data_IF_986035545535
#
_entry.id   IF_986035545535
#
_cell.length_a   1.000
_cell.length_b   1.000
_cell.length_c   1.000
_cell.angle_alpha   90.00
_cell.angle_beta   90.00
_cell.angle_gamma   90.00
#
_symmetry.space_group_name_H-M   'P 1'
#
loop_
_entity.id
_entity.type
_entity.pdbx_description
1 polymer ?
#
# COMPACT_ATOMS: atom_id res chain seq x y z
N UNK A 1 -0.25 28.40 -16.05
CA UNK A 1 -1.00 26.38 -16.05
C UNK A 1 -0.24 25.57 -15.25
N UNK A 2 0.83 25.77 -14.97
CA UNK A 2 1.34 24.89 -13.89
C UNK A 2 0.84 25.70 -12.56
N UNK A 3 0.85 26.93 -12.14
CA UNK A 3 0.53 27.40 -10.76
C UNK A 3 -1.07 27.19 -11.20
N UNK A 4 -1.84 27.53 -11.93
CA UNK A 4 -3.18 26.81 -11.63
C UNK A 4 -3.78 25.46 -11.03
N UNK A 5 -2.76 24.51 -11.80
CA UNK A 5 -3.17 23.13 -11.22
C UNK A 5 -2.33 22.99 -10.03
N UNK A 6 -1.33 23.24 -9.33
CA UNK A 6 -0.92 23.16 -7.77
C UNK A 6 -2.12 23.99 -7.01
N UNK A 7 -2.35 24.94 -7.38
CA UNK A 7 -3.27 25.88 -6.41
C UNK A 7 -4.38 24.96 -6.06
N UNK A 8 -4.89 24.03 -7.28
CA UNK A 8 -5.63 22.95 -6.83
C UNK A 8 -5.36 22.23 -6.07
N UNK A 9 -4.30 21.20 -6.53
CA UNK A 9 -4.08 20.02 -5.23
C UNK A 9 -4.11 20.81 -4.12
N UNK A 10 -3.01 21.74 -4.17
CA UNK A 10 -3.45 22.04 -2.52
C UNK A 10 -4.67 22.68 -1.48
N UNK A 11 -5.44 23.52 -2.75
CA UNK A 11 -6.80 23.49 -1.84
C UNK A 11 -8.28 22.57 -1.71
N UNK A 12 -7.43 21.50 -2.91
CA UNK A 12 -8.77 20.25 -2.90
C UNK A 12 -8.74 18.99 -3.01
N UNK A 13 -7.20 18.92 -2.60
CA UNK A 13 -6.45 17.47 -2.58
C UNK A 13 -5.84 17.76 -1.31
N UNK A 14 -5.06 18.24 -1.25
CA UNK A 14 -4.67 18.37 0.48
C UNK A 14 -5.02 17.80 1.27
N UNK A 15 -5.07 17.15 2.46
CA UNK A 15 -6.04 17.01 3.63
C UNK A 15 -4.58 17.02 4.65
N UNK A 16 -4.90 16.80 6.21
CA UNK A 16 -3.97 15.78 7.34
C UNK A 16 -2.96 14.73 7.13
N UNK A 17 -4.05 13.88 6.12
CA UNK A 17 -3.32 12.26 5.54
C UNK A 17 -2.62 12.37 4.77
N UNK A 18 -3.10 13.75 3.58
CA UNK A 18 -2.76 13.51 2.22
C UNK A 18 -2.12 15.37 2.10
N UNK A 19 -0.53 14.84 2.06
CA UNK A 19 0.02 16.06 2.16
C UNK A 19 0.70 16.21 0.46
N UNK A 20 1.16 17.24 0.03
CA UNK A 20 1.47 17.54 -1.45
C UNK A 20 1.70 16.62 -2.88
N UNK A 21 2.49 17.07 -3.78
CA UNK A 21 1.84 16.26 -5.10
C UNK A 21 3.30 16.42 -5.94
N UNK A 22 4.32 15.71 -6.66
CA UNK A 22 5.07 15.82 -7.23
C UNK A 22 5.29 14.72 -7.99
N UNK A 23 5.94 15.11 -9.44
CA UNK A 23 6.56 14.01 -10.51
C UNK A 23 7.76 13.45 -9.54
N UNK A 24 7.15 11.59 -9.71
CA UNK A 24 8.63 10.74 -9.00
C UNK A 24 8.97 10.24 -10.86
N UNK A 25 9.85 10.68 -11.65
CA UNK A 25 10.22 10.54 -12.75
C UNK A 25 9.02 10.45 -13.44
N UNK A 26 7.98 9.29 -14.06
CA UNK A 26 6.96 9.47 -14.49
C UNK A 26 5.47 8.98 -14.05
N UNK A 27 5.62 8.70 -13.07
CA UNK A 27 4.41 8.67 -11.95
C UNK A 27 4.30 10.43 -11.20
N UNK A 28 3.05 10.59 -11.10
CA UNK A 28 2.37 11.59 -10.00
C UNK A 28 2.08 10.94 -8.60
N UNK A 29 2.55 12.05 -7.62
CA UNK A 29 2.69 10.82 -6.30
C UNK A 29 2.71 11.69 -5.68
N UNK A 30 2.09 11.64 -4.10
CA UNK A 30 2.13 12.90 -2.85
C UNK A 30 3.69 12.25 -2.66
N UNK A 31 3.90 14.02 -1.81
CA UNK A 31 5.25 14.10 -1.21
C UNK A 31 5.90 12.49 -0.29
N UNK A 32 4.63 12.11 0.25
CA UNK A 32 5.29 11.17 1.44
C UNK A 32 5.63 9.86 0.60
N UNK A 33 5.49 9.56 -0.05
CA UNK A 33 6.31 8.70 -1.40
C UNK A 33 7.49 8.16 -1.13
N UNK A 34 8.43 9.56 -0.93
CA UNK A 34 10.04 9.58 -1.04
C UNK A 34 9.85 9.19 0.10
N UNK A 35 9.61 9.19 1.39
CA UNK A 35 9.84 8.60 2.49
C UNK A 35 9.87 7.19 2.40
N UNK A 36 9.06 6.36 1.70
CA UNK A 36 8.68 5.26 1.73
C UNK A 36 9.27 4.50 0.42
N UNK A 37 10.24 4.75 -0.65
CA UNK A 37 10.23 4.26 -1.55
C UNK A 37 11.27 3.76 -1.55
N UNK A 38 12.61 3.52 -0.72
CA UNK A 38 13.52 3.03 -0.72
C UNK A 38 13.60 1.85 0.33
N UNK A 39 12.40 1.76 1.35
CA UNK A 39 12.01 0.82 2.22
C UNK A 39 11.31 -0.54 1.24
N UNK A 40 10.45 0.41 0.10
CA UNK A 40 9.61 -0.77 -0.70
C UNK A 40 10.50 -1.58 -1.42
N UNK A 41 11.63 -0.63 -2.08
CA UNK A 41 12.63 -1.09 -3.02
C UNK A 41 13.31 -2.28 -2.12
N UNK A 42 14.01 -1.64 -1.03
CA UNK A 42 14.75 -3.65 0.05
C UNK A 42 13.53 -4.23 0.40
N UNK A 43 12.27 -4.23 0.41
CA UNK A 43 11.32 -4.85 0.86
C UNK A 43 11.60 -6.60 1.04
N UNK A 44 11.66 -7.51 2.19
CA UNK A 44 12.35 -8.64 1.49
C UNK A 44 10.94 -9.43 0.98
N UNK A 45 11.21 -9.71 -0.01
CA UNK A 45 9.80 -10.88 -0.86
C UNK A 45 10.22 -12.48 -0.31
N UNK A 46 9.08 -13.08 -0.42
CA UNK A 46 9.46 -14.46 0.23
C UNK A 46 8.54 -14.87 -1.00
N UNK A 47 8.99 -16.10 -1.56
CA UNK A 47 9.08 -17.13 -2.63
C UNK A 47 7.42 -17.42 -2.97
N UNK A 48 6.66 -17.59 -1.16
CA UNK A 48 5.18 -17.65 -1.36
C UNK A 48 4.39 -16.77 -1.09
N UNK A 49 4.73 -15.43 -1.32
CA UNK A 49 3.94 -13.91 -1.55
C UNK A 49 3.44 -14.21 -2.61
N UNK A 50 2.01 -14.01 -2.35
CA UNK A 50 1.01 -13.82 -3.40
C UNK A 50 1.40 -12.42 -3.76
N UNK A 51 1.00 -11.44 -4.86
CA UNK A 51 1.04 -9.70 -5.43
C UNK A 51 -0.30 -9.53 -6.35
N UNK A 52 -1.15 -8.40 -5.69
CA UNK A 52 -2.08 -8.29 -6.14
C UNK A 52 -1.62 -7.07 -7.21
N UNK A 53 -0.92 -6.67 -8.29
CA UNK A 53 -0.58 -5.23 -8.58
C UNK A 53 -1.87 -5.00 -9.86
N UNK A 54 -2.43 -3.75 -9.75
CA UNK A 54 -3.22 -3.26 -10.63
C UNK A 54 -3.28 -1.50 -10.44
N UNK A 55 -3.48 -1.15 -11.37
CA UNK A 55 -3.99 0.55 -11.25
C UNK A 55 -5.14 0.55 -10.21
N UNK A 56 -4.91 1.70 -9.92
CA UNK A 56 -6.38 1.84 -9.06
C UNK A 56 -7.97 1.79 -9.44
N UNK A 57 -8.60 1.40 -8.61
CA UNK A 57 -9.35 1.32 -9.14
C UNK A 57 -10.12 0.31 -10.36
N UNK A 58 -9.39 -0.72 -10.29
CA UNK A 58 -9.70 -1.39 -11.49
C UNK A 58 -10.08 -2.91 -10.90
N UNK A 59 -11.02 -2.82 -9.57
CA UNK A 59 -11.33 -3.64 -9.14
C UNK A 59 -11.39 -5.19 -8.45
N UNK A 60 -9.62 -4.22 -8.02
CA UNK A 60 -8.60 -5.04 -6.65
C UNK A 60 -9.53 -5.57 -5.54
N UNK A 61 -11.01 -4.71 -4.97
CA UNK A 61 -11.49 -4.79 -3.85
C UNK A 61 -11.83 -6.59 -4.03
N UNK A 62 -13.12 -6.84 -5.22
CA UNK A 62 -12.96 -8.07 -5.90
C UNK A 62 -12.50 -9.32 -5.35
N UNK A 63 -11.01 -8.88 -6.28
CA UNK A 63 -9.87 -9.60 -6.76
C UNK A 63 -9.50 -9.82 -5.46
N UNK A 64 -8.95 -9.29 -4.37
CA UNK A 64 -8.54 -9.57 -2.84
C UNK A 64 -9.29 -10.78 -2.29
N UNK A 65 -11.01 -9.99 -2.40
CA UNK A 65 -11.72 -11.03 -1.40
C UNK A 65 -11.91 -12.21 -2.26
N UNK A 66 -11.52 -13.02 -3.49
CA UNK A 66 -11.31 -14.03 -4.31
C UNK A 66 -10.41 -14.49 -4.05
N UNK A 67 -9.05 -14.07 -3.96
CA UNK A 67 -7.91 -14.50 -3.92
C UNK A 67 -7.49 -15.13 -2.45
N UNK A 68 -8.17 -14.21 -1.51
CA UNK A 68 -7.91 -14.65 0.05
C UNK A 68 -8.86 -15.74 0.35
N UNK A 69 -9.99 -16.02 -0.16
CA UNK A 69 -10.68 -17.36 0.00
C UNK A 69 -10.04 -18.52 -0.53
N UNK A 70 -9.51 -18.39 -1.72
CA UNK A 70 -8.76 -19.47 -2.63
C UNK A 70 -7.93 -19.89 -1.52
N UNK A 71 -7.15 -19.18 -1.06
CA UNK A 71 -5.49 -19.30 -0.45
C UNK A 71 -5.95 -19.91 1.00
N UNK A 72 -6.88 -19.58 1.22
CA UNK A 72 -7.33 -20.03 2.90
C UNK A 72 -8.72 -20.65 3.00
N UNK A 73 -8.94 -21.72 1.90
CA UNK A 73 -9.39 -23.15 1.87
C UNK A 73 -11.24 -22.69 2.05
N UNK A 74 -11.60 -21.48 1.48
CA UNK A 74 -12.95 -21.14 1.78
C UNK A 74 -13.29 -20.21 3.06
N UNK A 75 -12.25 -20.34 3.85
CA UNK A 75 -12.69 -19.78 5.18
C UNK A 75 -13.37 -18.23 5.50
N UNK A 76 -14.40 -18.91 5.59
CA UNK A 76 -15.43 -17.69 5.04
C UNK A 76 -16.00 -16.83 6.74
N UNK A 77 -15.36 -17.54 7.62
CA UNK A 77 -14.96 -16.60 8.98
C UNK A 77 -14.24 -15.87 9.20
N UNK A 78 -13.06 -16.68 8.54
CA UNK A 78 -12.06 -15.55 8.44
C UNK A 78 -12.23 -14.21 7.69
N UNK A 79 -12.70 -14.47 6.65
CA UNK A 79 -12.90 -13.41 5.63
C UNK A 79 -13.50 -12.29 6.21
N UNK A 80 -14.48 -12.63 7.26
CA UNK A 80 -15.31 -11.73 8.04
C UNK A 80 -14.16 -10.63 8.46
N UNK A 81 -12.63 -10.45 8.95
CA UNK A 81 -12.22 -9.97 9.13
C UNK A 81 -11.38 -8.87 8.42
N UNK A 82 -11.29 -7.54 9.06
CA UNK A 82 -11.06 -6.07 8.26
C UNK A 82 -10.16 -6.92 6.63
N UNK A 83 -10.23 -6.21 5.86
CA UNK A 83 -9.83 -6.70 4.57
C UNK A 83 -8.03 -6.09 4.53
N UNK A 84 -7.25 -4.98 5.11
CA UNK A 84 -6.05 -4.46 5.33
C UNK A 84 -5.36 -5.40 6.63
N UNK A 85 -5.89 -6.16 7.05
CA UNK A 85 -5.47 -7.11 7.87
C UNK A 85 -4.75 -8.50 7.15
N UNK A 86 -5.80 -8.77 6.48
CA UNK A 86 -5.75 -10.12 5.39
C UNK A 86 -5.30 -10.03 4.38
N UNK A 87 -4.75 -8.55 3.73
CA UNK A 87 -4.50 -8.27 2.02
C UNK A 87 -3.74 -7.02 2.33
N UNK A 88 -2.94 -6.68 3.27
CA UNK A 88 -1.94 -6.02 3.46
C UNK A 88 -2.36 -4.66 1.75
N UNK A 89 -1.75 -3.26 2.12
CA UNK A 89 -1.72 -2.51 1.26
C UNK A 89 -0.26 -1.78 1.02
N UNK A 90 0.62 -2.23 0.54
CA UNK A 90 2.13 -2.00 0.90
C UNK A 90 2.34 -0.60 1.07
N UNK A 91 2.17 0.10 0.13
CA UNK A 91 2.65 1.56 -0.27
C UNK A 91 1.32 2.44 0.39
N UNK A 92 0.03 2.31 1.02
CA UNK A 92 -0.81 2.95 2.38
C UNK A 92 -0.03 4.02 2.66
N UNK A 93 0.80 3.80 3.60
CA UNK A 93 1.84 4.68 4.17
C UNK A 93 2.26 6.30 3.36
N UNK A 94 2.59 5.89 1.98
CA UNK A 94 2.54 6.96 0.64
C UNK A 94 1.38 7.29 0.22
N UNK A 95 0.48 6.89 0.36
CA UNK A 95 -1.22 7.91 -0.02
C UNK A 95 -2.07 8.44 1.11
N UNK A 96 -1.36 7.90 2.61
CA UNK A 96 -2.50 8.11 3.66
C UNK A 96 -1.33 8.31 4.91
N UNK A 97 -0.83 9.44 5.62
CA UNK A 97 0.07 9.18 6.71
C UNK A 97 -0.41 9.00 7.59
N UNK A 98 -1.45 8.28 7.99
CA UNK A 98 -1.89 7.61 9.21
C UNK A 98 -0.79 7.65 10.71
N UNK A 99 0.42 8.06 10.61
CA UNK A 99 1.41 7.55 11.81
C UNK A 99 1.59 9.28 11.82
N UNK A 100 1.64 10.40 11.07
CA UNK A 100 1.55 11.80 11.46
C UNK A 100 -0.02 12.03 12.20
N UNK A 101 -1.30 11.59 12.01
CA UNK A 101 -2.72 11.83 11.78
C UNK A 101 -2.46 11.45 13.08
N UNK A 102 -2.32 10.46 13.34
CA UNK A 102 -2.45 9.43 14.58
C UNK A 102 -1.90 10.23 15.90
N UNK A 103 -0.67 10.22 15.40
CA UNK A 103 0.18 11.56 16.60
C UNK A 103 -0.42 12.72 16.75
N UNK A 104 -1.14 13.57 16.12
CA UNK A 104 -2.19 14.64 16.47
C UNK A 104 -4.02 14.21 17.19
N UNK A 105 -3.96 13.09 16.76
CA UNK A 105 -5.28 12.27 17.19
C UNK A 105 -5.25 11.38 17.75
N UNK A 106 -4.55 11.43 19.33
CA UNK A 106 -4.01 10.09 19.88
C UNK A 106 -5.50 9.39 20.12
N UNK A 107 -6.84 9.46 19.91
CA UNK A 107 -7.73 9.29 20.02
C UNK A 107 -8.00 8.47 18.94
N UNK A 108 -7.43 8.33 17.65
CA UNK A 108 -7.68 7.51 16.54
C UNK A 108 -6.89 6.36 16.40
N UNK A 109 -7.98 5.75 16.20
CA UNK A 109 -8.27 3.56 15.88
C UNK A 109 -7.51 3.88 14.67
N UNK A 110 -6.91 2.75 14.41
CA UNK A 110 -6.65 2.13 12.82
C UNK A 110 -5.62 0.85 12.79
N UNK A 111 -5.94 0.28 12.27
CA UNK A 111 -5.19 -1.37 12.16
C UNK A 111 -3.68 -0.81 12.06
N UNK A 112 -2.86 -1.39 12.44
CA UNK A 112 -1.22 -1.76 12.39
C UNK A 112 -0.88 -1.76 11.39
N UNK A 113 -1.96 -2.32 10.13
CA UNK A 113 -1.45 -2.78 8.72
C UNK A 113 -1.84 -2.00 7.84
N UNK A 114 -2.21 -0.56 8.62
CA UNK A 114 -2.96 1.04 7.82
C UNK A 114 -1.36 2.28 8.62
N UNK A 115 -1.30 1.96 10.10
CA UNK A 115 0.29 2.65 10.59
C UNK A 115 1.48 2.31 10.35
N UNK A 116 1.69 1.12 9.90
CA UNK A 116 2.95 0.27 9.83
C UNK A 116 2.44 -0.78 8.24
N UNK A 117 2.09 -0.35 6.60
CA UNK A 117 1.92 -2.09 6.39
C UNK A 117 2.80 -2.26 5.74
N UNK A 118 4.17 -1.72 5.77
CA UNK A 118 5.51 -2.67 5.81
C UNK A 118 5.79 -4.09 6.61
N UNK A 119 5.94 -2.71 7.92
CA UNK A 119 6.07 -3.21 9.04
C UNK A 119 5.20 -4.92 9.72
N UNK A 120 4.07 -4.58 9.20
CA UNK A 120 2.84 -5.08 9.81
C UNK A 120 3.59 -6.54 8.65
N UNK A 121 3.26 -6.24 7.27
CA UNK A 121 4.09 -7.43 6.32
C UNK A 121 4.78 -7.92 6.82
N UNK A 122 5.79 -7.78 7.30
CA UNK A 122 6.87 -8.29 8.20
C UNK A 122 6.86 -8.87 9.06
N UNK A 123 6.14 -8.80 9.95
CA UNK A 123 5.41 -9.56 11.44
C UNK A 123 4.60 -10.72 11.26
N UNK A 124 3.96 -10.85 9.74
CA UNK A 124 3.11 -12.31 9.19
C UNK A 124 3.98 -12.77 8.86
N UNK A 125 3.90 -13.86 9.80
CA UNK A 125 4.15 -15.40 9.66
C UNK A 125 3.40 -16.46 8.88
N UNK A 126 2.75 -16.41 8.55
CA UNK A 126 1.60 -17.52 7.29
C UNK A 126 2.34 -16.74 5.76
N UNK A 127 1.44 -17.30 4.54
CA UNK A 127 1.61 -16.86 3.56
C UNK A 127 1.34 -15.51 3.60
N UNK A 128 1.83 -14.44 2.55
CA UNK A 128 1.46 -12.72 2.67
C UNK A 128 0.49 -12.77 1.13
N UNK A 129 -0.44 -12.07 1.29
CA UNK A 129 -1.00 -11.02 0.19
C UNK A 129 -1.17 -10.51 0.22
N UNK A 130 -0.47 -9.64 -0.92
CA UNK A 130 0.21 -8.38 -0.56
C UNK A 130 -0.44 -7.15 -2.03
N UNK A 131 -1.29 -6.42 -1.59
CA UNK A 131 -1.84 -5.50 -2.24
C UNK A 131 -0.94 -4.11 -3.08
N UNK A 132 -0.98 -4.02 -4.08
CA UNK A 132 0.09 -2.99 -4.71
C UNK A 132 -0.87 -2.07 -5.41
N UNK A 133 -0.73 -0.92 -5.81
CA UNK A 133 -0.59 0.00 -7.22
C UNK A 133 0.54 0.98 -8.03
N UNK A 134 1.55 0.24 -7.39
CA UNK A 134 2.88 0.85 -8.20
C UNK A 134 2.99 0.14 -9.09
N UNK A 135 3.83 0.90 -10.01
CA UNK A 135 4.18 0.06 -11.44
C UNK A 135 5.71 -0.61 -11.38
N UNK A 136 5.94 -1.36 -12.00
CA UNK A 136 7.56 -2.30 -12.09
C UNK A 136 8.37 -1.91 -11.33
N UNK A 137 8.24 -0.83 -12.19
CA UNK A 137 9.81 -0.18 -11.33
C UNK A 137 9.61 0.65 -10.01
N UNK A 138 8.81 0.38 -9.12
CA UNK A 138 8.79 0.79 -8.08
C UNK A 138 8.37 -0.07 -6.62
N UNK A 139 8.37 -1.57 -7.54
CA UNK A 139 8.52 -2.83 -6.53
C UNK A 139 9.32 -2.81 -6.34
N UNK A 140 9.45 -4.01 -4.86
CA UNK A 140 10.87 -4.43 -4.35
C UNK A 140 11.38 -4.67 -5.53
N UNK A 141 12.91 -4.56 -5.29
CA UNK A 141 14.03 -5.12 -6.41
C UNK A 141 14.26 -6.61 -6.38
N UNK A 142 13.78 -7.47 -5.67
CA UNK A 142 13.52 -8.90 -5.91
C UNK A 142 12.40 -9.46 -6.75
N UNK A 143 11.56 -8.59 -7.05
CA UNK A 143 10.56 -8.91 -8.07
C UNK A 143 10.86 -8.52 -9.34
N UNK A 144 11.46 -7.20 -8.98
CA UNK A 144 12.22 -6.48 -10.79
C UNK A 144 13.42 -7.35 -11.17
N UNK A 145 13.92 -8.05 -10.28
CA UNK A 145 15.46 -8.78 -10.98
C UNK A 145 14.80 -10.05 -11.12
N UNK A 146 13.72 -10.57 -10.51
CA UNK A 146 13.28 -12.01 -10.61
C UNK A 146 14.43 -13.16 -9.75
N UNK A 147 14.12 -12.77 -8.72
CA UNK A 147 15.91 -13.31 -7.74
C UNK A 147 14.57 -14.35 -7.11
N UNK A 148 13.11 -14.12 -7.18
CA UNK A 148 12.19 -14.64 -6.30
C UNK A 148 11.20 -15.69 -6.99
N UNK A 149 10.44 -16.31 -6.26
CA UNK A 149 9.70 -16.94 -7.20
C UNK A 149 8.11 -16.69 -7.06
N UNK A 150 8.48 -15.43 -6.55
CA UNK A 150 6.67 -14.88 -6.01
C UNK A 150 6.36 -13.80 -7.56
#
# INVERSE_FOLDING_TARGET
MADHLDRILEEKYTTPLRTGYKWFDDIFMLNPFENHVERIKNFQVRDDDIWLSSFPKAGTTWTQEMAWLIVNDLDYKGAEAVLPTRFPFLELGCVADFRHYKRQHPEFECPESSLDPIGYINKLKCRRLIKTHLPWKYLPLQIQNQSTKA
#
